data_IF_871212713851
#
_entry.id   IF_871212713851
#
_cell.length_a   1.000
_cell.length_b   1.000
_cell.length_c   1.000
_cell.angle_alpha   90.00
_cell.angle_beta   90.00
_cell.angle_gamma   90.00
#
_symmetry.space_group_name_H-M   'P 1'
#
loop_
_entity.id
_entity.type
_entity.pdbx_description
1 polymer ?
#
# COMPACT_ATOMS: atom_id res chain seq x y z
N UNK A 1 24.96 -0.38 -18.35
CA UNK A 1 25.53 0.65 -19.10
C UNK A 1 25.71 2.04 -18.85
N UNK A 2 25.23 2.57 -17.22
CA UNK A 2 25.19 4.01 -16.70
C UNK A 2 23.88 4.65 -17.62
N UNK A 3 23.27 3.97 -18.47
CA UNK A 3 22.21 4.71 -19.30
C UNK A 3 20.93 4.83 -18.21
N UNK A 4 20.48 6.07 -18.47
CA UNK A 4 18.67 6.26 -18.03
C UNK A 4 17.72 5.42 -18.62
N UNK A 5 16.70 4.56 -18.26
CA UNK A 5 16.52 3.43 -18.65
C UNK A 5 14.59 3.75 -18.35
N UNK A 6 13.56 3.68 -19.31
CA UNK A 6 12.20 3.23 -18.89
C UNK A 6 12.15 2.15 -18.16
N UNK A 7 11.49 0.93 -17.52
CA UNK A 7 11.67 0.08 -17.05
C UNK A 7 10.05 -0.15 -16.79
N UNK A 8 9.52 -1.48 -16.95
CA UNK A 8 8.52 -1.92 -16.47
C UNK A 8 8.63 -2.88 -16.00
N UNK A 9 8.14 -3.38 -14.84
CA UNK A 9 7.75 -4.83 -14.05
C UNK A 9 6.83 -4.88 -13.83
N UNK A 10 6.00 -6.54 -13.96
CA UNK A 10 4.68 -6.63 -13.57
C UNK A 10 4.90 -8.07 -13.31
N UNK A 11 4.07 -8.35 -12.32
CA UNK A 11 3.55 -9.60 -11.73
C UNK A 11 2.92 -10.65 -12.19
N UNK A 12 3.21 -11.57 -13.05
CA UNK A 12 2.07 -12.68 -13.71
C UNK A 12 0.39 -12.51 -13.25
N UNK A 13 0.49 -12.64 -11.87
CA UNK A 13 -0.89 -12.36 -10.98
C UNK A 13 -1.42 -14.28 -11.16
N UNK A 14 -2.61 -13.80 -11.26
CA UNK A 14 -3.53 -15.16 -11.07
C UNK A 14 -3.64 -16.19 -12.31
N UNK A 15 -2.44 -15.31 -13.40
CA UNK A 15 -2.50 -16.07 -14.41
C UNK A 15 -2.14 -17.79 -15.04
N UNK A 16 -2.58 -18.33 -15.42
CA UNK A 16 -2.21 -19.82 -15.44
C UNK A 16 -0.97 -20.27 -16.40
N UNK A 17 0.27 -20.48 -15.89
CA UNK A 17 1.29 -20.44 -16.36
C UNK A 17 2.68 -20.64 -15.44
N UNK A 18 2.30 -22.24 -14.98
CA UNK A 18 3.53 -22.78 -14.46
C UNK A 18 3.19 -24.56 -13.70
N UNK A 19 2.96 -24.93 -14.39
CA UNK A 19 2.19 -26.84 -14.05
C UNK A 19 3.60 -27.13 -14.85
N UNK A 20 4.46 -27.33 -14.18
CA UNK A 20 5.67 -28.11 -14.40
C UNK A 20 6.51 -28.34 -13.24
N UNK A 21 5.76 -29.03 -12.79
CA UNK A 21 6.55 -29.80 -11.20
C UNK A 21 5.65 -30.01 -10.20
N UNK A 22 5.65 -31.30 -9.18
CA UNK A 22 5.65 -31.03 -8.11
C UNK A 22 6.45 -30.02 -7.31
N UNK A 23 5.63 -29.15 -7.00
CA UNK A 23 6.34 -27.83 -5.84
C UNK A 23 6.99 -26.87 -6.60
N UNK A 24 6.65 -26.25 -7.60
CA UNK A 24 6.79 -25.40 -8.56
C UNK A 24 4.90 -24.29 -8.63
N UNK A 25 5.31 -23.29 -8.19
CA UNK A 25 4.08 -22.53 -8.29
C UNK A 25 3.76 -22.19 -9.78
N UNK A 26 5.52 -21.67 -10.44
CA UNK A 26 6.26 -20.98 -11.30
C UNK A 26 5.60 -19.61 -11.55
N UNK A 27 4.93 -18.95 -10.58
CA UNK A 27 4.72 -17.52 -10.53
C UNK A 27 6.49 -16.64 -10.90
N UNK A 28 6.08 -15.63 -11.32
CA UNK A 28 7.29 -14.53 -11.81
C UNK A 28 6.97 -13.14 -11.45
N UNK A 29 7.84 -12.42 -11.42
CA UNK A 29 7.52 -11.21 -12.25
C UNK A 29 8.74 -11.13 -13.61
N UNK A 30 8.07 -10.63 -14.80
CA UNK A 30 9.06 -9.96 -15.84
C UNK A 30 9.54 -8.42 -15.91
N UNK A 31 10.49 -8.53 -15.96
CA UNK A 31 11.02 -6.87 -16.09
C UNK A 31 11.34 -6.41 -18.32
N UNK A 32 10.87 -5.60 -18.65
CA UNK A 32 11.52 -5.24 -19.96
C UNK A 32 11.29 -3.54 -19.55
N UNK A 33 12.22 -3.44 -21.36
CA UNK A 33 12.99 -1.90 -21.06
C UNK A 33 12.11 -1.72 -22.31
N UNK A 34 11.71 -0.49 -21.95
CA UNK A 34 10.24 0.18 -22.69
C UNK A 34 10.91 1.48 -23.02
N UNK A 35 11.94 1.86 -23.18
CA UNK A 35 12.84 2.91 -23.27
C UNK A 35 12.29 3.09 -24.99
N UNK A 36 12.21 1.78 -25.82
CA UNK A 36 11.57 2.90 -27.07
C UNK A 36 10.55 1.78 -26.63
N UNK A 37 9.24 2.89 -27.02
CA UNK A 37 7.95 2.05 -26.93
C UNK A 37 7.09 0.87 -28.23
N UNK A 38 8.57 1.24 -28.93
CA UNK A 38 7.83 0.65 -30.72
C UNK A 38 8.98 -0.57 -30.72
N UNK A 39 10.10 -0.41 -29.54
CA UNK A 39 10.50 -1.82 -29.71
C UNK A 39 11.02 -2.28 -28.37
N UNK A 40 9.81 -2.98 -27.24
CA UNK A 40 10.29 -3.43 -25.86
C UNK A 40 10.73 -3.94 -26.02
N UNK A 41 12.10 -4.35 -24.94
CA UNK A 41 13.18 -5.20 -24.86
C UNK A 41 13.12 -6.19 -23.52
N UNK A 42 12.93 -7.52 -23.48
CA UNK A 42 13.06 -8.24 -22.05
C UNK A 42 14.46 -8.09 -21.77
N UNK A 43 14.09 -8.11 -20.14
CA UNK A 43 15.49 -7.56 -19.26
C UNK A 43 15.14 -8.88 -18.43
N UNK A 44 14.67 -9.56 -18.26
CA UNK A 44 14.42 -10.31 -16.95
C UNK A 44 13.44 -11.34 -16.44
N UNK A 45 13.34 -12.35 -16.39
CA UNK A 45 12.16 -12.92 -15.06
C UNK A 45 12.96 -13.63 -14.66
N UNK A 46 11.74 -12.93 -12.67
CA UNK A 46 12.59 -13.65 -11.45
C UNK A 46 11.36 -14.53 -11.12
N UNK A 47 11.53 -15.56 -9.98
CA UNK A 47 11.04 -16.31 -9.49
C UNK A 47 11.81 -16.81 -8.51
N UNK A 48 11.08 -17.43 -7.54
CA UNK A 48 11.82 -18.20 -6.07
C UNK A 48 11.07 -18.96 -5.45
N UNK A 49 11.70 -19.98 -5.07
CA UNK A 49 10.30 -21.55 -4.36
C UNK A 49 9.34 -20.80 -3.51
N UNK A 50 9.93 -19.73 -3.25
CA UNK A 50 8.34 -18.99 -1.81
C UNK A 50 7.37 -18.05 -3.03
N UNK A 51 7.75 -18.15 -4.06
CA UNK A 51 6.73 -17.86 -4.72
C UNK A 51 5.35 -17.55 -5.19
N UNK A 52 4.60 -16.43 -4.74
CA UNK A 52 3.12 -17.00 -4.83
C UNK A 52 2.34 -16.41 -6.01
N UNK A 53 1.27 -16.17 -5.56
CA UNK A 53 0.51 -15.13 -7.14
C UNK A 53 1.32 -13.63 -6.72
N UNK A 54 1.86 -13.34 -7.60
CA UNK A 54 2.45 -12.20 -7.52
C UNK A 54 1.56 -10.78 -7.86
N UNK A 55 0.50 -10.56 -6.59
CA UNK A 55 0.07 -9.01 -6.39
C UNK A 55 0.30 -8.20 -6.26
N UNK A 56 1.31 -8.31 -5.70
CA UNK A 56 2.16 -6.79 -5.07
C UNK A 56 2.64 -6.56 -6.63
N UNK A 57 2.55 -4.99 -6.96
CA UNK A 57 3.06 -3.76 -7.17
C UNK A 57 4.54 -3.52 -7.16
N UNK A 58 5.06 -3.70 -8.02
CA UNK A 58 6.52 -3.16 -7.31
C UNK A 58 6.59 -1.94 -7.00
N UNK A 59 7.39 -1.70 -5.90
CA UNK A 59 7.92 -0.34 -6.15
C UNK A 59 9.29 0.12 -5.58
N UNK A 60 9.86 1.05 -6.85
CA UNK A 60 11.36 1.28 -7.35
C UNK A 60 11.80 2.46 -6.78
N UNK A 61 12.78 2.34 -6.15
CA UNK A 61 13.81 3.14 -5.41
C UNK A 61 14.98 2.74 -5.83
N UNK A 62 16.03 4.42 -5.66
CA UNK A 62 17.59 3.69 -6.03
C UNK A 62 18.11 3.68 -4.36
N UNK A 63 18.70 2.63 -4.16
CA UNK A 63 19.65 2.53 -2.61
C UNK A 63 21.53 2.60 -2.74
N UNK A 64 21.95 2.48 -1.53
CA UNK A 64 23.72 1.85 -2.19
C UNK A 64 23.26 0.60 -1.79
N UNK A 65 24.28 -0.05 -2.69
CA UNK A 65 24.48 -1.72 -2.61
C UNK A 65 25.91 -2.06 -2.99
N UNK A 66 26.95 -2.59 -1.65
CA UNK A 66 28.37 -2.65 -1.90
C UNK A 66 28.98 -1.26 -2.37
N UNK A 67 28.35 -0.39 -1.88
CA UNK A 67 28.71 1.24 -2.44
C UNK A 67 28.97 1.71 -3.37
N UNK A 68 27.75 1.05 -4.35
CA UNK A 68 27.09 1.48 -5.80
C UNK A 68 25.67 1.60 -5.54
N UNK A 69 25.65 3.03 -6.72
CA UNK A 69 24.12 3.26 -6.42
C UNK A 69 23.58 2.04 -7.67
N UNK A 70 22.41 1.43 -7.19
CA UNK A 70 21.58 0.50 -7.05
C UNK A 70 20.28 1.28 -7.99
N UNK A 71 19.52 0.79 -8.63
CA UNK A 71 17.97 1.19 -8.89
C UNK A 71 17.26 -0.55 -8.56
N UNK A 72 16.89 -0.30 -7.26
CA UNK A 72 15.97 -1.54 -6.77
C UNK A 72 14.41 -1.53 -6.93
N UNK A 73 13.74 -2.88 -7.13
CA UNK A 73 12.43 -3.18 -7.24
C UNK A 73 12.45 -4.12 -6.11
N UNK A 74 11.38 -3.01 -4.83
CA UNK A 74 10.92 -3.74 -3.79
C UNK A 74 9.65 -4.43 -3.58
N UNK A 75 9.07 -5.61 -3.51
CA UNK A 75 7.99 -6.45 -3.84
C UNK A 75 8.06 -7.77 -2.62
N UNK A 76 6.63 -7.88 -2.54
CA UNK A 76 6.19 -9.52 -1.77
C UNK A 76 5.57 -10.09 -2.79
N UNK A 77 5.98 -11.37 -2.54
CA UNK A 77 5.92 -12.49 -2.82
C UNK A 77 4.54 -13.08 -3.66
N UNK A 78 4.03 -12.04 -2.77
CA UNK A 78 2.25 -12.25 -3.50
C UNK A 78 1.29 -13.14 -2.51
N UNK A 79 0.04 -14.14 -2.94
CA UNK A 79 -0.78 -15.00 -2.31
C UNK A 79 -0.23 -16.10 -2.68
N UNK A 80 0.00 -17.00 -1.18
CA UNK A 80 -0.17 -18.12 -1.06
C UNK A 80 -1.58 -19.07 -2.23
N UNK A 81 -1.12 -19.52 -3.42
CA UNK A 81 -1.72 -20.39 -4.19
C UNK A 81 -1.33 -21.96 -4.20
N UNK A 82 -0.94 -22.29 -3.44
CA UNK A 82 -0.54 -23.70 -3.22
C UNK A 82 -1.04 -24.27 -1.92
N UNK A 83 -2.35 -25.11 -2.11
CA UNK A 83 -2.97 -25.96 -1.38
C UNK A 83 -2.33 -26.80 -0.48
N UNK A 84 -2.59 -26.63 1.44
CA UNK A 84 -1.44 -27.67 2.03
C UNK A 84 -0.02 -27.42 1.84
N UNK A 85 0.85 -26.76 1.18
CA UNK A 85 1.85 -26.13 1.38
C UNK A 85 2.25 -25.09 2.20
N UNK A 86 1.80 -24.56 2.93
CA UNK A 86 2.00 -23.37 3.61
C UNK A 86 3.64 -22.46 3.75
N UNK A 87 3.82 -22.21 2.13
CA UNK A 87 5.37 -22.14 1.81
C UNK A 87 5.79 -20.99 0.78
N UNK A 88 4.75 -20.77 0.29
CA UNK A 88 4.41 -19.51 -0.91
C UNK A 88 3.85 -18.29 -0.21
N UNK A 89 3.87 -17.05 -1.07
CA UNK A 89 3.62 -15.98 -0.75
C UNK A 89 3.83 -15.12 0.63
N UNK A 90 4.65 -15.82 1.15
CA UNK A 90 4.97 -14.82 2.68
C UNK A 90 6.28 -14.32 2.63
N UNK A 91 7.41 -14.25 1.25
CA UNK A 91 8.57 -13.67 1.42
C UNK A 91 8.17 -12.48 0.41
N UNK A 92 9.53 -10.98 1.32
CA UNK A 92 9.44 -9.90 0.42
C UNK A 92 11.17 -9.84 0.07
N UNK A 93 10.98 -9.22 -1.56
CA UNK A 93 12.17 -9.22 -1.86
C UNK A 93 12.65 -7.79 -2.31
N UNK A 94 13.99 -7.69 -2.56
CA UNK A 94 15.07 -6.69 -3.33
C UNK A 94 15.48 -6.62 -4.59
N UNK A 95 14.92 -6.92 -5.69
CA UNK A 95 15.53 -7.07 -6.53
C UNK A 95 16.24 -6.17 -7.27
N UNK A 96 17.78 -6.25 -7.51
CA UNK A 96 18.63 -5.63 -8.51
C UNK A 96 18.23 -5.37 -9.75
N UNK A 97 17.50 -3.98 -10.38
CA UNK A 97 16.59 -3.73 -11.72
C UNK A 97 17.40 -4.25 -13.00
N UNK A 98 19.02 -3.88 -12.90
CA UNK A 98 20.06 -4.08 -13.91
C UNK A 98 20.23 -5.37 -13.96
N UNK A 99 20.43 -6.23 -12.77
CA UNK A 99 20.76 -7.81 -13.09
C UNK A 99 19.83 -8.93 -13.12
N UNK A 100 18.63 -8.41 -12.64
CA UNK A 100 17.21 -9.42 -12.49
C UNK A 100 17.60 -10.50 -11.31
N UNK A 101 18.10 -9.83 -10.19
CA UNK A 101 18.47 -10.90 -8.75
C UNK A 101 18.28 -10.87 -7.74
N UNK A 102 17.56 -10.79 -7.15
CA UNK A 102 17.37 -10.51 -5.68
C UNK A 102 18.33 -10.46 -5.04
N UNK A 103 18.70 -9.38 -4.16
CA UNK A 103 19.80 -9.49 -3.19
C UNK A 103 19.56 -9.60 -1.54
N UNK A 104 18.18 -8.97 -1.29
CA UNK A 104 17.73 -9.47 -0.10
C UNK A 104 16.42 -10.03 0.11
N UNK A 105 15.90 -10.18 0.93
CA UNK A 105 14.50 -10.92 1.62
C UNK A 105 14.73 -11.21 2.49
N UNK A 106 12.93 -10.99 3.11
CA UNK A 106 13.03 -11.63 4.62
C UNK A 106 11.33 -12.53 4.46
N UNK A 107 11.06 -13.40 5.16
CA UNK A 107 10.20 -13.65 5.68
C UNK A 107 8.85 -13.65 6.27
N UNK A 108 7.94 -13.47 6.30
CA UNK A 108 6.77 -12.70 7.54
C UNK A 108 6.25 -13.94 8.18
N UNK A 109 7.15 -14.24 8.93
CA UNK A 109 7.20 -14.95 10.09
C UNK A 109 6.99 -14.64 11.65
N UNK A 110 6.37 -15.58 12.13
CA UNK A 110 5.89 -16.75 12.18
C UNK A 110 4.57 -16.96 11.48
N UNK A 111 3.43 -17.92 11.20
CA UNK A 111 2.81 -18.26 10.36
C UNK A 111 1.41 -17.72 11.98
N UNK A 112 0.38 -17.18 11.88
CA UNK A 112 -0.70 -16.83 12.53
C UNK A 112 -2.08 -17.89 12.16
N UNK A 113 -2.40 -18.68 12.75
CA UNK A 113 -3.72 -19.04 11.95
C UNK A 113 -5.35 -18.92 12.75
N UNK A 114 -5.45 -18.11 12.36
CA UNK A 114 -7.26 -17.68 12.20
C UNK A 114 -8.53 -18.94 12.57
N UNK A 115 -7.78 -20.29 12.60
CA UNK A 115 -9.06 -20.82 12.33
C UNK A 115 -8.77 -21.92 13.94
N UNK A 116 -7.08 -22.06 13.96
CA UNK A 116 -6.82 -23.19 15.18
C UNK A 116 -6.43 -21.93 16.41
N UNK A 117 -5.93 -20.92 16.69
CA UNK A 117 -5.45 -20.48 17.18
C UNK A 117 -3.80 -20.44 17.52
N UNK A 118 -3.54 -21.17 16.20
CA UNK A 118 -2.30 -21.46 16.73
C UNK A 118 -0.95 -20.27 16.60
N UNK A 119 0.02 -20.33 16.98
CA UNK A 119 0.85 -19.05 17.21
C UNK A 119 0.67 -17.53 17.76
N UNK A 120 -0.34 -17.87 18.76
CA UNK A 120 -0.90 -17.15 19.37
C UNK A 120 -1.81 -16.20 18.50
N UNK A 121 -2.72 -16.37 17.23
CA UNK A 121 -3.41 -16.05 16.65
C UNK A 121 -4.84 -15.85 17.31
N UNK A 122 -5.59 -14.74 16.75
CA UNK A 122 -7.24 -14.68 17.70
C UNK A 122 -7.80 -15.75 16.55
N UNK A 123 -8.84 -16.78 17.17
CA UNK A 123 -9.75 -17.56 16.39
C UNK A 123 -10.60 -16.47 16.02
N UNK A 124 -10.48 -16.31 14.60
CA UNK A 124 -11.70 -15.50 14.24
C UNK A 124 -13.62 -16.86 13.70
N UNK A 125 -14.15 -15.93 14.01
CA UNK A 125 -15.81 -16.80 14.49
C UNK A 125 -16.46 -17.01 13.31
N UNK A 126 -15.79 -16.70 11.95
CA UNK A 126 -15.85 -17.25 10.87
C UNK A 126 -15.29 -19.09 10.70
N UNK A 127 -14.44 -19.01 11.50
CA UNK A 127 -13.72 -20.53 11.18
C UNK A 127 -13.12 -20.94 10.27
N UNK A 128 -12.79 -19.59 9.47
CA UNK A 128 -11.73 -19.46 8.23
C UNK A 128 -10.38 -18.96 8.90
N UNK A 129 -9.17 -19.34 8.12
CA UNK A 129 -7.70 -19.19 8.19
C UNK A 129 -7.56 -18.18 6.73
N UNK A 130 -6.65 -16.91 7.03
CA UNK A 130 -5.85 -16.98 5.80
C UNK A 130 -4.15 -17.07 5.50
N UNK A 131 -3.96 -17.68 5.32
CA UNK A 131 -2.41 -17.90 4.80
C UNK A 131 -1.84 -17.04 4.72
N UNK A 132 -0.44 -16.61 5.82
CA UNK A 132 0.86 -15.54 5.63
C UNK A 132 0.92 -15.52 4.15
N UNK A 133 1.04 -14.10 3.56
CA UNK A 133 1.09 -13.82 2.19
C UNK A 133 1.58 -12.32 2.37
N UNK A 134 2.35 -11.72 1.29
CA UNK A 134 2.66 -10.39 1.45
C UNK A 134 2.17 -9.52 -0.30
N UNK A 135 0.84 -9.95 -0.33
CA UNK A 135 0.17 -9.43 -1.67
C UNK A 135 0.24 -8.11 -1.86
N UNK A 136 -0.05 -7.14 -0.54
CA UNK A 136 0.18 -6.30 -0.82
C UNK A 136 1.32 -5.11 -1.69
N UNK A 137 1.67 -4.24 -2.36
CA UNK A 137 2.52 -3.57 -2.80
C UNK A 137 3.02 -2.54 -1.74
N UNK A 138 4.62 -2.25 -1.58
CA UNK A 138 4.95 -1.98 -0.87
C UNK A 138 5.05 -0.50 -0.80
N UNK A 139 4.73 0.55 0.00
CA UNK A 139 5.21 1.98 0.22
C UNK A 139 6.89 2.17 0.46
N UNK A 140 7.08 3.30 -0.08
CA UNK A 140 8.37 4.03 -0.09
C UNK A 140 8.56 5.31 0.23
N UNK A 141 10.14 5.92 1.27
CA UNK A 141 9.65 6.98 1.21
C UNK A 141 11.32 7.50 1.30
N UNK A 142 11.74 8.71 0.58
CA UNK A 142 12.63 9.18 0.66
C UNK A 142 12.70 10.41 1.92
N UNK A 143 13.06 9.70 2.77
CA UNK A 143 12.75 11.29 4.17
C UNK A 143 13.81 12.28 3.91
N UNK A 144 15.10 11.96 3.60
CA UNK A 144 16.33 13.40 3.47
C UNK A 144 16.49 14.07 2.70
N UNK A 145 15.66 13.55 1.21
CA UNK A 145 15.29 14.27 0.17
C UNK A 145 16.96 14.22 -0.62
N UNK A 146 17.35 13.19 -0.75
CA UNK A 146 18.89 13.31 -1.60
C UNK A 146 18.40 11.89 -2.88
N UNK A 147 17.26 11.46 -3.21
CA UNK A 147 17.14 10.81 -4.14
C UNK A 147 17.39 9.59 -4.13
N UNK A 148 17.70 8.75 -2.60
CA UNK A 148 17.85 7.32 -2.69
C UNK A 148 16.24 6.88 -1.39
N UNK A 149 16.01 6.14 -1.19
CA UNK A 149 14.84 5.30 -0.42
C UNK A 149 15.69 5.35 0.78
N UNK A 150 15.05 5.25 1.73
CA UNK A 150 15.41 5.73 3.37
C UNK A 150 14.48 4.31 3.76
N UNK A 151 13.15 3.88 3.75
CA UNK A 151 12.42 3.10 4.17
C UNK A 151 11.22 2.51 3.17
N UNK A 152 11.50 1.08 3.20
CA UNK A 152 10.35 0.30 2.88
C UNK A 152 9.30 -0.12 3.71
N UNK A 153 7.83 0.06 3.35
CA UNK A 153 7.11 -0.99 4.27
C UNK A 153 6.23 -1.48 3.90
N UNK A 154 5.70 -2.79 4.06
CA UNK A 154 4.72 -3.47 3.80
C UNK A 154 3.57 -4.38 4.96
N UNK A 155 2.51 -4.43 4.20
CA UNK A 155 1.46 -5.36 4.90
C UNK A 155 1.05 -6.68 4.52
N UNK A 156 0.95 -7.57 5.47
CA UNK A 156 0.52 -9.01 5.30
C UNK A 156 -0.50 -9.24 5.62
N UNK A 157 -0.68 -10.63 5.05
CA UNK A 157 -2.49 -10.58 5.28
C UNK A 157 -2.65 -11.34 6.72
N UNK A 158 -2.01 -11.60 7.47
CA UNK A 158 -1.98 -11.89 9.09
C UNK A 158 -2.16 -10.63 9.93
N UNK A 159 -2.14 -9.28 9.42
CA UNK A 159 -2.55 -8.27 10.16
C UNK A 159 -1.09 -7.66 10.46
N UNK A 160 0.04 -7.61 9.81
CA UNK A 160 1.11 -7.57 10.46
C UNK A 160 1.82 -6.16 9.27
N UNK A 161 2.40 -5.14 9.82
CA UNK A 161 3.04 -4.04 8.95
C UNK A 161 4.53 -4.41 9.62
N UNK A 162 5.12 -4.47 8.29
CA UNK A 162 6.96 -4.18 8.34
C UNK A 162 7.36 -3.00 7.32
N UNK A 163 8.50 -2.99 8.21
CA UNK A 163 9.39 -1.90 7.60
C UNK A 163 11.13 -2.60 7.45
N UNK A 164 11.34 -2.27 6.13
CA UNK A 164 13.08 -2.27 6.14
C UNK A 164 13.50 -0.90 6.31
N UNK A 165 14.76 -0.29 6.84
CA UNK A 165 15.56 0.27 6.39
C UNK A 165 16.76 0.75 5.38
N UNK A 166 15.88 1.03 4.39
CA UNK A 166 17.14 0.83 3.08
C UNK A 166 17.55 2.10 2.70
N UNK A 167 17.63 3.16 3.39
CA UNK A 167 18.53 4.08 4.10
C UNK A 167 20.14 3.61 4.26
N UNK A 168 20.12 2.62 4.70
CA UNK A 168 21.46 1.68 5.69
C UNK A 168 21.88 1.59 3.80
N UNK A 169 23.23 1.74 3.71
CA UNK A 169 23.87 1.21 2.85
C UNK A 169 23.62 -1.06 2.61
N UNK A 170 23.33 -1.09 2.02
CA UNK A 170 23.06 -2.43 1.86
C UNK A 170 24.67 -3.51 1.56
N UNK A 171 25.04 -4.01 2.41
CA UNK A 171 26.12 -5.08 2.11
C UNK A 171 25.86 -6.47 2.25
N UNK A 172 26.46 -7.58 1.63
CA UNK A 172 26.24 -9.11 1.72
C UNK A 172 26.67 -9.07 2.66
N UNK A 173 27.30 -8.99 4.12
CA UNK A 173 28.12 -9.14 4.99
C UNK A 173 27.04 -8.97 6.14
N UNK A 174 26.55 -7.52 5.96
CA UNK A 174 25.63 -6.83 6.82
C UNK A 174 24.21 -6.69 6.64
N UNK A 175 23.66 -7.66 5.62
CA UNK A 175 22.15 -6.90 5.09
C UNK A 175 21.49 -6.41 6.03
N UNK A 176 20.19 -5.71 6.02
CA UNK A 176 19.42 -5.07 6.11
C UNK A 176 18.14 -6.05 7.20
N UNK A 177 18.01 -5.85 8.18
CA UNK A 177 16.56 -6.12 8.40
C UNK A 177 15.33 -6.01 8.78
N UNK A 178 14.42 -6.94 8.52
CA UNK A 178 12.65 -6.30 8.97
C UNK A 178 12.29 -6.18 10.35
N UNK A 179 11.76 -4.93 10.78
CA UNK A 179 11.42 -5.03 11.46
C UNK A 179 9.88 -4.82 11.56
N UNK A 180 8.77 -5.39 12.87
CA UNK A 180 7.66 -5.50 12.62
C UNK A 180 7.20 -3.91 13.53
N UNK A 181 6.40 -3.15 13.22
CA UNK A 181 5.99 -1.64 12.96
C UNK A 181 4.61 -2.21 14.00
N UNK A 182 3.59 -2.96 13.12
CA UNK A 182 2.31 -2.80 13.53
C UNK A 182 2.06 -4.42 13.68
N UNK A 183 0.79 -4.91 14.51
CA UNK A 183 0.35 -6.42 14.24
C UNK A 183 -1.21 -6.04 15.11
N UNK A 184 -2.21 -6.19 14.56
CA UNK A 184 -3.57 -5.88 14.27
C UNK A 184 -3.86 -7.35 15.46
N UNK A 185 -4.62 -6.32 16.76
CA UNK A 185 -4.70 -7.50 17.70
C UNK A 185 -5.37 -8.79 17.37
N UNK A 186 -6.63 -8.59 15.95
CA UNK A 186 -7.18 -9.75 15.41
C UNK A 186 -7.09 -10.17 14.32
N UNK A 187 -5.37 -10.32 13.76
CA UNK A 187 -4.92 -10.58 12.63
C UNK A 187 -5.54 -10.62 11.56
N UNK A 188 -6.33 -9.25 11.00
CA UNK A 188 -7.30 -8.90 9.92
C UNK A 188 -6.09 -8.35 9.23
N UNK A 189 -6.24 -8.83 8.27
CA UNK A 189 -5.31 -8.50 6.69
C UNK A 189 -4.89 -7.03 6.26
N UNK A 190 -3.67 -6.54 6.54
CA UNK A 190 -3.33 -5.31 5.84
C UNK A 190 -2.48 -5.79 4.27
N UNK A 191 -3.66 -5.91 3.17
CA UNK A 191 -3.09 -5.89 1.53
C UNK A 191 -3.13 -5.11 0.96
N UNK A 192 -3.41 -3.57 1.15
CA UNK A 192 -3.45 -2.32 0.74
C UNK A 192 -2.05 -1.52 0.74
N UNK A 193 -1.32 -1.00 -0.26
CA UNK A 193 -0.31 -0.22 -0.20
C UNK A 193 -0.25 0.81 0.87
N UNK A 194 0.74 0.77 1.80
CA UNK A 194 1.29 2.02 2.76
C UNK A 194 1.28 2.91 2.32
N UNK A 195 0.39 4.29 2.83
CA UNK A 195 1.20 5.50 2.27
C UNK A 195 1.52 6.04 2.83
N UNK A 196 2.65 6.79 2.84
CA UNK A 196 3.69 7.32 3.64
C UNK A 196 3.86 8.47 3.49
N UNK A 197 4.01 9.82 4.74
CA UNK A 197 4.16 11.08 4.55
C UNK A 197 5.50 11.04 5.53
N UNK A 198 5.89 12.84 5.44
CA UNK A 198 6.91 13.24 6.14
C UNK A 198 6.39 14.53 6.17
N UNK A 199 6.52 15.13 7.01
CA UNK A 199 6.37 16.75 7.23
C UNK A 199 7.50 17.24 6.98
N UNK A 200 7.63 18.55 5.65
CA UNK A 200 8.86 18.81 4.78
C UNK A 200 9.89 20.34 5.48
N UNK A 201 11.02 19.51 5.81
CA UNK A 201 11.88 20.75 6.07
C UNK A 201 11.46 20.83 8.32
N UNK A 202 10.62 20.06 8.37
CA UNK A 202 10.66 20.09 9.96
C UNK A 202 12.02 19.34 10.66
N UNK A 203 13.05 19.81 11.12
CA UNK A 203 13.87 18.88 12.01
C UNK A 203 13.52 17.74 12.86
N UNK A 204 13.73 16.69 12.46
CA UNK A 204 13.57 15.36 13.49
C UNK A 204 12.29 15.03 12.86
N UNK A 205 11.73 15.50 11.66
CA UNK A 205 10.42 14.67 11.03
C UNK A 205 9.66 13.49 11.11
N UNK A 206 8.96 12.48 12.10
CA UNK A 206 9.17 10.73 11.29
C UNK A 206 8.19 10.90 10.27
N UNK A 207 8.04 9.94 9.22
CA UNK A 207 7.42 9.54 8.91
C UNK A 207 6.39 8.97 9.40
N UNK A 208 4.94 9.08 8.55
CA UNK A 208 3.53 8.40 9.07
C UNK A 208 3.09 7.68 7.62
N UNK A 209 3.08 6.31 8.62
CA UNK A 209 2.65 5.24 7.44
C UNK A 209 0.99 5.36 7.95
N UNK A 210 0.36 5.13 6.68
CA UNK A 210 -1.39 4.86 6.48
C UNK A 210 -1.87 3.28 5.85
N UNK A 211 -2.75 3.27 6.50
CA UNK A 211 -2.88 1.58 6.17
C UNK A 211 -4.41 0.77 6.98
N UNK A 212 -4.92 0.47 6.26
CA UNK A 212 -6.21 0.11 6.56
C UNK A 212 -6.60 -2.11 6.61
N UNK A 213 -7.08 -2.42 7.89
CA UNK A 213 -7.32 -3.58 7.97
C UNK A 213 -8.50 -3.93 7.01
N UNK A 214 -8.64 -5.27 7.02
CA UNK A 214 -10.02 -6.23 6.75
C UNK A 214 -10.04 -6.78 5.00
N UNK A 215 -8.87 -6.43 4.48
CA UNK A 215 -8.69 -6.33 2.85
C UNK A 215 -8.37 -8.04 2.57
N UNK A 216 -9.13 -9.22 3.30
CA UNK A 216 -9.55 -10.43 2.43
C UNK A 216 -10.97 -11.20 2.66
N UNK A 217 -10.83 -11.58 1.54
CA UNK A 217 -12.29 -12.17 1.23
C UNK A 217 -12.38 -13.35 2.09
N UNK A 218 -11.75 -14.14 2.59
CA UNK A 218 -11.40 -15.02 4.13
C UNK A 218 -11.68 -14.06 5.31
N UNK A 219 -11.40 -12.62 5.73
CA UNK A 219 -11.70 -12.16 6.24
C UNK A 219 -13.41 -12.03 6.91
N UNK A 220 -13.92 -11.78 8.63
CA UNK A 220 -15.01 -12.22 9.03
C UNK A 220 -15.94 -10.86 8.53
N UNK A 221 -16.88 -11.07 7.49
CA UNK A 221 -17.92 -10.49 7.09
C UNK A 221 -18.51 -9.19 7.68
N UNK A 222 -18.75 -9.50 8.88
CA UNK A 222 -19.27 -8.76 10.07
C UNK A 222 -18.30 -8.02 11.45
N UNK A 223 -16.96 -8.40 11.20
CA UNK A 223 -15.80 -7.46 11.85
C UNK A 223 -15.61 -6.01 11.79
N UNK A 224 -15.53 -5.03 12.72
CA UNK A 224 -14.95 -4.02 12.83
C UNK A 224 -13.46 -3.72 12.71
N UNK A 225 -13.07 -3.21 11.56
CA UNK A 225 -12.06 -2.97 11.26
C UNK A 225 -11.76 -1.75 11.35
N UNK A 226 -10.47 -1.32 11.01
CA UNK A 226 -9.51 -0.34 11.32
C UNK A 226 -8.60 0.20 10.23
N UNK A 227 -8.54 1.63 10.37
CA UNK A 227 -7.70 2.55 9.77
C UNK A 227 -6.60 2.90 10.51
N UNK A 228 -5.56 2.91 10.43
CA UNK A 228 -4.14 3.54 11.47
C UNK A 228 -3.38 4.58 10.67
N UNK A 229 -2.99 5.50 11.08
CA UNK A 229 -1.82 5.92 10.98
C UNK A 229 -0.85 6.07 12.39
N UNK A 230 0.35 5.11 11.65
CA UNK A 230 1.36 4.88 12.56
C UNK A 230 2.60 6.02 12.64
N UNK A 231 3.35 6.28 13.42
CA UNK A 231 4.72 7.52 13.61
C UNK A 231 5.86 6.15 13.23
N UNK A 232 6.62 6.24 12.49
CA UNK A 232 8.09 5.47 12.10
C UNK A 232 8.60 6.30 13.11
N UNK A 233 9.34 6.32 14.31
CA UNK A 233 10.12 6.59 15.31
C UNK A 233 11.23 5.39 15.56
N UNK A 234 11.71 5.77 16.88
CA UNK A 234 12.58 4.52 17.51
C UNK A 234 11.59 3.48 17.94
N UNK A 235 10.95 4.04 18.58
CA UNK A 235 9.35 2.31 19.19
C UNK A 235 8.22 3.12 18.26
N UNK A 236 7.60 2.38 17.33
CA UNK A 236 6.48 3.05 16.34
C UNK A 236 5.13 3.14 17.40
N UNK A 237 4.92 4.45 17.15
CA UNK A 237 2.98 4.69 18.09
C UNK A 237 2.04 5.14 16.71
N UNK A 238 1.10 5.10 17.74
CA UNK A 238 -0.25 5.16 16.71
C UNK A 238 -0.68 6.40 16.77
N UNK A 239 -0.51 7.44 15.51
CA UNK A 239 -0.75 8.84 15.94
C UNK A 239 -2.79 9.03 16.45
N UNK A 240 -3.15 8.21 15.38
CA UNK A 240 -4.53 7.82 15.13
C UNK A 240 -4.90 6.60 14.49
N UNK A 241 -6.47 7.03 14.81
CA UNK A 241 -6.74 5.71 14.31
C UNK A 241 -8.46 5.70 13.81
N UNK A 242 -9.02 4.96 13.02
CA UNK A 242 -10.47 4.61 12.81
C UNK A 242 -10.69 3.39 13.76
N UNK A 243 -11.67 3.05 14.18
CA UNK A 243 -11.76 1.79 14.78
C UNK A 243 -11.95 1.72 16.27
N UNK A 244 -11.99 0.30 16.97
CA UNK A 244 -13.06 0.35 18.01
C UNK A 244 -11.33 0.27 19.27
N UNK A 245 -11.06 0.90 20.08
CA UNK A 245 -10.40 1.26 21.42
C UNK A 245 -10.25 0.12 22.08
N UNK A 246 -11.44 -0.46 22.02
CA UNK A 246 -11.41 -2.05 22.66
C UNK A 246 -10.82 -3.13 22.50
N UNK A 247 -11.40 -2.76 21.16
CA UNK A 247 -10.72 -3.71 19.95
C UNK A 247 -9.33 -3.83 19.82
N UNK A 248 -8.44 -2.64 19.53
CA UNK A 248 -7.18 -2.34 19.15
C UNK A 248 -6.04 -2.15 20.22
N UNK A 249 -6.75 -2.12 21.60
CA UNK A 249 -6.11 -1.76 22.40
C UNK A 249 -5.14 -0.47 22.88
N UNK A 250 -5.62 0.40 22.23
CA UNK A 250 -5.47 1.61 21.69
C UNK A 250 -6.07 2.44 22.79
N UNK A 251 -5.15 3.91 22.99
CA UNK A 251 -5.64 5.03 23.24
C UNK A 251 -7.02 5.92 23.05
N UNK A 252 -8.16 5.75 23.81
CA UNK A 252 -9.46 6.81 23.06
C UNK A 252 -8.64 7.96 22.91
N UNK A 253 -7.68 8.48 23.11
CA UNK A 253 -7.37 9.81 22.98
C UNK A 253 -6.82 10.05 21.71
N UNK A 254 -6.63 8.90 20.76
CA UNK A 254 -5.80 8.92 19.50
C UNK A 254 -7.44 8.61 18.80
N UNK A 255 -8.32 8.01 19.14
CA UNK A 255 -9.99 7.62 18.35
C UNK A 255 -10.05 8.80 17.44
N UNK A 256 -10.29 8.77 16.25
CA UNK A 256 -10.96 9.69 15.79
C UNK A 256 -12.28 9.22 14.96
N UNK A 257 -12.76 8.02 15.32
CA UNK A 257 -13.89 7.70 14.53
C UNK A 257 -14.19 6.00 14.29
N UNK A 258 -15.07 5.65 14.09
CA UNK A 258 -15.37 3.96 13.67
C UNK A 258 -15.22 3.62 12.19
N UNK A 259 -14.91 2.47 12.02
CA UNK A 259 -15.51 1.67 10.50
C UNK A 259 -16.65 1.01 11.24
N UNK A 260 -18.33 1.04 10.02
CA UNK A 260 -18.95 -0.25 10.48
C UNK A 260 -18.63 -1.29 9.97
N UNK A 261 -19.79 -1.74 11.13
CA UNK A 261 -19.48 -3.42 10.79
C UNK A 261 -19.45 -4.38 9.38
N UNK A 262 -18.23 -4.82 9.19
CA UNK A 262 -18.07 -5.80 7.82
C UNK A 262 -17.18 -4.61 6.86
N UNK A 263 -17.49 -3.43 7.12
CA UNK A 263 -16.40 -2.16 6.57
C UNK A 263 -14.90 -2.35 6.03
N UNK A 264 -14.71 -3.23 5.25
CA UNK A 264 -13.20 -3.08 5.15
C UNK A 264 -12.64 -2.54 4.33
N UNK A 265 -11.20 -1.73 4.83
CA UNK A 265 -10.29 -1.50 3.44
C UNK A 265 -9.76 -2.17 2.18
N UNK A 266 -9.88 -1.79 0.77
CA UNK A 266 -9.51 -2.36 0.07
C UNK A 266 -8.95 -1.66 -0.88
N UNK A 267 -8.55 -0.69 -0.61
CA UNK A 267 -8.14 0.15 -1.68
C UNK A 267 -6.50 1.41 -1.00
N UNK A 268 -5.67 1.09 -1.60
CA UNK A 268 -4.44 2.07 -1.18
C UNK A 268 -4.75 3.51 -0.59
N UNK A 269 -4.47 3.68 0.17
CA UNK A 269 -4.88 5.10 0.88
C UNK A 269 -4.15 6.11 -0.35
N UNK A 270 -4.40 7.14 -0.44
CA UNK A 270 -3.72 8.47 -1.29
C UNK A 270 -3.99 9.75 -0.25
N UNK A 271 -2.47 10.04 -0.69
CA UNK A 271 -1.85 11.64 -0.10
C UNK A 271 -2.16 12.73 -1.24
N UNK A 272 -2.76 13.83 -0.58
CA UNK A 272 -3.07 15.15 -1.28
C UNK A 272 -3.46 16.51 -0.82
N UNK A 273 -3.14 17.35 -0.87
CA UNK A 273 -3.06 18.19 -0.33
C UNK A 273 -3.21 18.21 1.40
N UNK A 274 -2.06 17.70 2.24
CA UNK A 274 -2.35 17.24 3.66
C UNK A 274 -3.68 16.68 4.02
N UNK A 275 -4.44 15.86 3.02
CA UNK A 275 -5.39 14.96 3.15
C UNK A 275 -4.83 14.00 3.34
N UNK A 276 -5.40 12.56 3.39
CA UNK A 276 -5.24 11.37 3.19
C UNK A 276 -6.54 10.45 2.89
N UNK A 277 -7.00 9.80 1.95
CA UNK A 277 -7.87 9.60 0.69
C UNK A 277 -7.99 7.97 1.28
N UNK A 278 -9.07 7.83 1.13
CA UNK A 278 -8.99 5.99 1.46
C UNK A 278 -10.34 5.65 1.50
N UNK A 279 -10.70 4.29 0.46
CA UNK A 279 -12.32 3.83 0.49
C UNK A 279 -12.27 2.44 0.99
N UNK A 280 -13.71 2.38 1.46
CA UNK A 280 -13.70 1.26 2.04
C UNK A 280 -15.22 0.22 1.18
N UNK A 281 -15.30 -1.00 1.48
CA UNK A 281 -16.48 -1.79 0.94
C UNK A 281 -16.64 -2.68 2.30
N UNK A 282 -18.19 -3.16 2.17
CA UNK A 282 -18.49 -4.26 2.91
C UNK A 282 -18.49 -5.11 1.72
N UNK A 283 -18.71 -6.52 2.21
CA UNK A 283 -18.13 -7.80 1.84
C UNK A 283 -16.54 -7.84 1.10
N UNK A 284 -16.96 -8.65 -0.19
CA UNK A 284 -16.20 -9.58 -0.72
C UNK A 284 -15.43 -9.04 -2.15
N UNK A 285 -14.34 -8.51 -2.52
CA UNK A 285 -14.47 -7.39 -3.72
C UNK A 285 -14.21 -8.57 -4.72
N UNK A 286 -13.87 -9.70 -5.02
CA UNK A 286 -13.28 -10.63 -6.03
C UNK A 286 -14.92 -11.36 -6.29
N UNK A 287 -16.04 -11.00 -5.68
CA UNK A 287 -17.43 -10.98 -5.43
C UNK A 287 -18.25 -10.66 -6.77
N UNK A 288 -17.25 -8.78 -6.55
CA UNK A 288 -18.66 -8.24 -6.78
C UNK A 288 -18.20 -8.02 -8.37
N UNK A 289 -19.12 -7.82 -9.10
CA UNK A 289 -19.08 -7.75 -10.68
C UNK A 289 -19.54 -5.74 -10.53
N UNK A 290 -18.29 -4.81 -10.95
CA UNK A 290 -18.33 -3.52 -11.23
C UNK A 290 -19.56 -3.34 -12.06
N UNK A 291 -19.76 -3.87 -13.22
CA UNK A 291 -20.97 -3.79 -13.99
C UNK A 291 -22.64 -4.28 -13.61
N UNK A 292 -22.88 -5.03 -12.58
CA UNK A 292 -24.21 -5.89 -12.34
C UNK A 292 -24.69 -5.02 -10.78
N UNK A 293 -23.25 -5.23 -9.84
CA UNK A 293 -23.36 -4.55 -8.12
C UNK A 293 -23.10 -3.78 -8.04
N UNK A 294 -24.03 -2.84 -8.46
CA UNK A 294 -24.45 -1.23 -8.08
C UNK A 294 -25.20 -1.34 -6.62
N UNK A 295 -25.31 -2.48 -5.78
CA UNK A 295 -25.41 -2.42 -4.06
C UNK A 295 -24.50 -2.71 -3.50
N UNK A 296 -24.30 -2.07 -2.54
CA UNK A 296 -23.32 -2.00 -1.37
C UNK A 296 -22.98 -0.40 -0.97
N UNK A 297 -22.29 -0.27 0.08
CA UNK A 297 -22.22 0.72 0.55
C UNK A 297 -20.92 1.01 0.82
N UNK A 298 -20.30 0.81 -0.34
CA UNK A 298 -18.80 1.65 -0.53
C UNK A 298 -18.96 3.12 0.42
N UNK A 299 -17.68 3.27 0.78
CA UNK A 299 -17.40 4.57 1.38
C UNK A 299 -15.95 5.49 0.85
N UNK A 300 -16.32 6.55 0.99
CA UNK A 300 -14.89 7.43 0.85
C UNK A 300 -14.74 8.31 2.18
N UNK A 301 -13.22 8.10 2.54
CA UNK A 301 -12.87 8.96 4.23
C UNK A 301 -11.71 9.99 3.18
N UNK A 302 -11.91 10.91 4.12
CA UNK A 302 -10.91 11.86 3.86
C UNK A 302 -10.34 12.47 5.47
N UNK A 303 -9.37 12.48 5.89
CA UNK A 303 -8.55 12.77 7.28
C UNK A 303 -7.58 13.83 6.79
N UNK A 304 -7.73 14.69 7.52
CA UNK A 304 -6.15 15.62 7.85
C UNK A 304 -4.54 14.87 7.91
N UNK A 305 -4.32 15.23 7.58
CA UNK A 305 -2.81 14.53 7.68
C UNK A 305 -1.78 15.52 8.48
N UNK A 306 -2.21 16.70 9.01
CA UNK A 306 -2.05 17.47 9.78
C UNK A 306 -2.81 18.58 10.12
N UNK A 307 -2.72 18.95 11.73
CA UNK A 307 -3.44 19.84 12.08
C UNK A 307 -3.81 20.84 11.47
N UNK A 308 -5.10 21.31 11.16
CA UNK A 308 -6.14 22.71 10.48
C UNK A 308 -6.72 23.59 11.66
N UNK A 309 -6.93 24.63 11.64
CA UNK A 309 -7.50 25.39 12.28
C UNK A 309 -9.04 24.77 12.61
N UNK A 310 -8.94 24.52 14.30
CA UNK A 310 -10.05 23.87 14.68
C UNK A 310 -10.12 22.67 14.22
N UNK A 311 -9.38 21.61 13.55
CA UNK A 311 -9.54 20.01 13.54
C UNK A 311 -7.87 19.74 13.77
N UNK A 312 -7.67 18.73 14.91
CA UNK A 312 -6.97 18.02 15.32
C UNK A 312 -6.24 17.12 14.06
N UNK A 313 -4.99 17.14 13.97
CA UNK A 313 -4.82 15.56 13.03
C UNK A 313 -5.46 14.29 12.81
N UNK A 314 -5.97 13.35 12.07
CA UNK A 314 -6.71 12.64 12.01
C UNK A 314 -8.44 12.96 11.99
N UNK A 315 -8.52 14.23 11.62
CA UNK A 315 -10.13 14.96 11.96
C UNK A 315 -10.41 14.97 10.32
N UNK A 316 -12.11 14.50 10.30
CA UNK A 316 -12.42 14.51 9.23
C UNK A 316 -12.24 15.67 8.21
N UNK A 317 -12.11 15.58 6.82
CA UNK A 317 -11.55 16.52 5.95
C UNK A 317 -13.22 16.88 5.25
N UNK A 318 -13.85 15.91 5.32
CA UNK A 318 -15.29 16.26 4.54
C UNK A 318 -16.02 17.25 5.03
N UNK A 319 -16.69 17.78 4.25
CA UNK A 319 -17.55 19.44 4.82
C UNK A 319 -18.92 19.32 3.41
N UNK A 320 -19.97 19.50 4.16
CA UNK A 320 -21.14 19.59 3.58
C UNK A 320 -21.81 20.80 3.68
N UNK A 321 -22.98 21.17 3.26
CA UNK A 321 -23.58 22.43 3.31
C UNK A 321 -24.49 22.70 5.08
N UNK A 322 -24.44 21.17 5.50
CA UNK A 322 -25.19 20.87 6.95
C UNK A 322 -24.04 20.78 8.09
N UNK A 323 -23.00 20.80 7.39
CA UNK A 323 -21.90 20.35 8.81
C UNK A 323 -20.75 19.61 8.26
N UNK A 324 -19.37 19.10 8.97
CA UNK A 324 -18.56 17.99 8.66
C UNK A 324 -19.45 17.11 8.68
N UNK A 325 -18.90 15.96 7.71
CA UNK A 325 -19.34 14.35 7.42
C UNK A 325 -18.27 13.63 7.32
N UNK A 326 -18.40 12.26 8.35
CA UNK A 326 -17.53 11.27 8.40
C UNK A 326 -16.90 10.63 6.86
N UNK A 327 -17.86 10.14 6.17
CA UNK A 327 -17.16 9.61 4.89
C UNK A 327 -18.35 10.12 3.90
N UNK A 328 -18.07 10.15 2.28
CA UNK A 328 -19.21 10.15 1.63
C UNK A 328 -19.81 8.98 1.06
N UNK A 329 -21.02 8.74 0.43
CA UNK A 329 -21.16 7.47 -0.07
C UNK A 329 -20.68 7.07 -1.23
N UNK A 330 -20.11 5.88 -1.75
CA UNK A 330 -19.75 5.61 -3.27
C UNK A 330 -20.91 4.90 -3.54
N UNK A 331 -21.16 5.33 -5.10
CA UNK A 331 -22.62 4.25 -5.59
C UNK A 331 -22.06 2.77 -6.00
N UNK A 332 -20.51 3.13 -6.32
CA UNK A 332 -20.03 1.85 -7.23
C UNK A 332 -19.14 1.15 -5.71
N UNK A 333 -18.87 -0.29 -5.63
CA UNK A 333 -17.85 -1.11 -5.24
C UNK A 333 -16.87 -1.14 -6.03
N UNK A 334 -15.46 -0.25 -5.50
CA UNK A 334 -14.15 -0.43 -6.47
C UNK A 334 -13.09 -0.34 -5.21
N UNK A 335 -11.95 -0.89 -5.80
CA UNK A 335 -10.78 -1.06 -5.26
C UNK A 335 -10.09 0.00 -5.47
N UNK A 336 -10.10 1.18 -6.54
CA UNK A 336 -9.61 2.32 -6.23
C UNK A 336 -10.26 3.49 -6.59
N UNK A 337 -11.25 3.99 -5.52
CA UNK A 337 -12.03 5.15 -5.80
C UNK A 337 -11.71 6.42 -6.11
N UNK A 338 -9.83 6.89 -5.99
CA UNK A 338 -9.87 7.70 -5.77
C UNK A 338 -8.47 7.95 -6.84
N UNK A 339 -8.59 8.93 -8.10
CA UNK A 339 -7.30 9.42 -8.53
C UNK A 339 -7.11 10.83 -8.39
N UNK A 340 -5.54 11.24 -8.51
CA UNK A 340 -5.55 12.90 -7.91
C UNK A 340 -4.75 13.16 -9.24
N UNK A 341 -5.78 14.43 -9.82
CA UNK A 341 -5.58 15.16 -10.66
C UNK A 341 -4.43 16.13 -10.74
N UNK A 342 -4.45 17.03 -12.13
CA UNK A 342 -3.48 17.89 -11.98
C UNK A 342 -3.99 19.29 -11.01
N UNK A 343 -2.89 20.39 -10.92
CA UNK A 343 -3.63 21.39 -9.95
C UNK A 343 -3.78 22.69 -11.00
N UNK A 344 -4.80 23.40 -10.95
CA UNK A 344 -5.34 24.14 -11.94
C UNK A 344 -5.86 25.08 -11.16
N UNK A 345 -5.66 26.80 -11.85
CA UNK A 345 -5.65 28.01 -11.29
C UNK A 345 -7.30 28.53 -11.92
N UNK A 346 -8.07 28.40 -10.75
CA UNK A 346 -9.21 29.29 -11.38
C UNK A 346 -9.84 30.10 -10.59
N UNK A 347 -10.03 31.13 -10.92
CA UNK A 347 -10.76 32.63 -9.88
C UNK A 347 -9.82 33.18 -8.88
N UNK A 348 -8.24 32.80 -9.81
CA UNK A 348 -7.41 33.23 -7.96
C UNK A 348 -7.14 32.01 -6.97
N UNK A 349 -7.47 31.48 -7.41
CA UNK A 349 -7.27 30.09 -6.37
C UNK A 349 -6.87 28.89 -6.97
N UNK A 350 -5.82 28.61 -6.76
CA UNK A 350 -5.04 27.07 -6.92
C UNK A 350 -6.02 26.30 -6.40
N UNK A 351 -6.98 24.93 -7.05
CA UNK A 351 -7.42 23.97 -7.08
C UNK A 351 -6.29 22.52 -7.26
N UNK A 352 -7.08 21.63 -6.72
CA UNK A 352 -6.78 20.15 -6.93
C UNK A 352 -7.67 19.52 -7.08
N UNK A 353 -7.51 18.67 -8.56
CA UNK A 353 -8.70 17.66 -8.63
C UNK A 353 -8.49 16.42 -8.02
N UNK A 354 -9.29 15.99 -7.24
CA UNK A 354 -9.65 14.81 -6.56
C UNK A 354 -10.95 14.13 -7.65
N UNK A 355 -10.59 13.18 -8.47
CA UNK A 355 -11.44 12.36 -9.54
C UNK A 355 -11.48 11.38 -8.31
N UNK A 356 -12.99 11.09 -8.05
CA UNK A 356 -13.88 9.99 -7.38
C UNK A 356 -14.59 9.23 -8.90
N UNK A 357 -13.68 7.72 -9.19
CA UNK A 357 -14.03 7.24 -10.34
C UNK A 357 -15.47 6.80 -10.28
N UNK A 358 -16.10 7.02 -11.18
CA UNK A 358 -17.65 5.85 -11.41
C UNK A 358 -17.78 5.46 -12.58
N UNK A 359 -18.72 4.54 -12.80
CA UNK A 359 -18.78 3.24 -13.76
C UNK A 359 -18.97 4.01 -15.39
N UNK A 360 -20.03 4.95 -15.00
CA UNK A 360 -20.31 5.27 -16.25
C UNK A 360 -19.37 6.26 -17.13
N UNK A 361 -18.23 6.48 -16.52
CA UNK A 361 -17.63 7.31 -16.82
C UNK A 361 -17.82 9.12 -16.33
N UNK A 362 -18.63 9.03 -15.67
CA UNK A 362 -18.79 10.27 -14.98
C UNK A 362 -17.72 10.03 -13.75
N UNK A 363 -16.43 11.56 -13.93
CA UNK A 363 -15.50 11.57 -12.94
C UNK A 363 -16.60 12.71 -11.73
N UNK A 364 -17.01 12.15 -10.67
CA UNK A 364 -17.08 12.76 -9.40
C UNK A 364 -16.50 13.85 -9.17
N UNK A 365 -15.92 14.85 -9.72
CA UNK A 365 -14.58 15.72 -9.26
C UNK A 365 -15.24 16.49 -8.26
N UNK A 366 -14.10 16.39 -7.02
CA UNK A 366 -14.02 17.05 -5.74
C UNK A 366 -13.10 18.56 -5.81
N UNK A 367 -13.18 19.30 -6.14
CA UNK A 367 -12.44 20.76 -6.02
C UNK A 367 -11.84 21.04 -4.40
N UNK A 368 -10.58 21.00 -4.72
CA UNK A 368 -10.22 20.96 -3.08
C UNK A 368 -9.51 22.36 -3.67
N UNK A 369 -9.64 23.51 -2.46
CA UNK A 369 -8.29 24.34 -2.30
C UNK A 369 -6.85 23.90 -2.09
N UNK A 370 -5.80 24.30 -3.34
CA UNK A 370 -4.48 23.53 -3.02
C UNK A 370 -3.56 24.48 -2.33
N UNK A 371 -2.77 24.40 -1.40
CA UNK A 371 -1.45 25.19 -1.12
C UNK A 371 -0.01 24.78 -1.98
N UNK A 372 0.39 25.97 -1.92
CA UNK A 372 1.42 26.44 -2.82
C UNK A 372 2.50 25.11 -2.37
N UNK A 373 2.37 23.88 -3.21
CA UNK A 373 3.26 22.92 -2.23
C UNK A 373 3.28 21.89 -3.99
N UNK A 374 5.18 21.76 -4.47
CA UNK A 374 5.09 20.74 -5.49
C UNK A 374 5.71 19.85 -4.93
N UNK A 375 4.83 19.00 -5.23
CA UNK A 375 5.05 17.56 -5.04
C UNK A 375 5.26 16.70 -6.85
N UNK A 376 6.60 16.43 -6.98
CA UNK A 376 7.10 15.63 -8.00
C UNK A 376 6.53 14.40 -7.49
N UNK A 377 5.42 13.71 -8.62
CA UNK A 377 4.79 12.18 -8.17
C UNK A 377 5.74 11.15 -9.14
N UNK A 378 6.12 11.51 -10.10
CA UNK A 378 7.30 11.07 -11.29
C UNK A 378 7.67 12.39 -11.58
N UNK A 379 9.34 12.13 -12.48
CA UNK A 379 9.25 13.38 -13.26
C UNK A 379 9.34 12.76 -14.66
N UNK A 380 9.58 13.99 -15.33
CA UNK A 380 9.79 13.60 -17.14
C UNK A 380 10.50 14.56 -17.20
N UNK A 381 11.91 14.75 -17.93
CA UNK A 381 12.54 15.93 -18.33
C UNK A 381 11.95 15.96 -19.93
N UNK A 382 11.13 17.20 -20.49
CA UNK A 382 10.87 17.66 -21.50
C UNK A 382 11.95 18.22 -22.48
N UNK A 383 12.93 18.01 -23.06
CA UNK A 383 13.80 18.31 -23.69
C UNK A 383 13.34 18.96 -25.29
N UNK A 384 13.33 20.39 -25.15
CA UNK A 384 12.94 21.01 -26.83
C UNK A 384 14.14 20.65 -27.31
N UNK A 385 13.80 19.67 -28.24
CA UNK A 385 15.05 19.35 -29.36
C UNK A 385 14.56 20.40 -30.51
N UNK A 386 15.79 21.26 -30.49
CA UNK A 386 15.81 22.40 -31.74
C UNK A 386 17.08 21.73 -32.32
N UNK A 387 15.70 21.56 -33.74
CA UNK A 387 16.18 21.24 -34.53
C UNK A 387 17.80 21.86 -35.50
#
# INVERSE_FOLDING_TARGET
SGEWKTVLICGQGPGQGSGVGEGATGNYYVALDITDIENPQPLWEFTDERMGETWSVPVIGRIIKNGEDTWTAFMGSGYDNVAGQGRQGHRFYAVDIAAGESFFTFDADPEKNTKTGANGAVIWPNGKNVARSLPGSPGIIDKNRDGYADRVYIGDTEGRLWKVDVGLEFLSSDPWEEELMYEDPNNYPIITKPAVWIEAGAPGALPRVYFGTGGDDKAPDDAVYSFIALIDGEDPEVEWYLGDPDILLLSEDDDRGDLSAGEKVWADPQIANSMIYFSTLTGNIETVDPCESLAGTGKLYSRYIRSVVGSPVGSTAFRTATGQVESLGLEIKTRAAVTIGETTQAGGIRKKEVYIQEYDSTLQKLEQPAGPMLRIKSWREIFKIIK
#
